data_IF_036605034912
#
_entry.id   IF_036605034912
#
_cell.length_a   1.000
_cell.length_b   1.000
_cell.length_c   1.000
_cell.angle_alpha   90.00
_cell.angle_beta   90.00
_cell.angle_gamma   90.00
#
_symmetry.space_group_name_H-M   'P 1'
#
loop_
_entity.id
_entity.type
_entity.pdbx_description
1 polymer ?
#
# COMPACT_ATOMS: atom_id res chain seq x y z
N UNK A 1 -53.88 10.49 -69.76
CA UNK A 1 -54.60 9.40 -69.55
C UNK A 1 -54.63 10.15 -67.64
N UNK A 2 -55.53 9.95 -67.13
CA UNK A 2 -56.19 9.97 -65.92
C UNK A 2 -54.27 10.60 -64.68
N UNK A 3 -54.69 11.12 -63.56
CA UNK A 3 -55.33 11.68 -62.72
C UNK A 3 -54.69 12.57 -61.78
N UNK A 4 -55.19 14.09 -61.50
CA UNK A 4 -55.96 14.15 -60.63
C UNK A 4 -55.32 14.05 -58.96
N UNK A 5 -55.07 14.89 -57.82
CA UNK A 5 -55.05 15.41 -56.60
C UNK A 5 -53.88 15.35 -55.93
N UNK A 6 -53.71 16.60 -54.55
CA UNK A 6 -54.76 17.06 -54.23
C UNK A 6 -53.70 17.93 -53.03
N UNK A 7 -53.79 19.35 -53.03
CA UNK A 7 -53.55 20.48 -51.85
C UNK A 7 -53.54 19.90 -50.82
N UNK A 8 -52.62 20.57 -49.84
CA UNK A 8 -53.28 20.78 -48.77
C UNK A 8 -52.04 22.03 -47.84
N UNK A 9 -52.60 22.91 -47.53
CA UNK A 9 -52.01 24.24 -47.36
C UNK A 9 -52.12 24.13 -45.35
N UNK A 10 -51.54 24.13 -44.11
CA UNK A 10 -51.44 24.38 -43.01
C UNK A 10 -50.40 26.03 -42.08
N UNK A 11 -50.87 26.89 -42.08
CA UNK A 11 -51.35 27.48 -41.01
C UNK A 11 -50.57 27.86 -40.03
N UNK A 12 -50.01 28.90 -39.85
CA UNK A 12 -49.24 30.12 -38.83
C UNK A 12 -50.01 29.20 -37.49
N UNK A 13 -48.62 29.59 -36.52
CA UNK A 13 -49.05 29.73 -35.06
C UNK A 13 -47.75 29.96 -34.63
N UNK A 14 -47.54 31.00 -33.82
CA UNK A 14 -46.44 31.61 -33.35
C UNK A 14 -46.82 30.96 -31.59
N UNK A 15 -46.29 30.77 -30.72
CA UNK A 15 -45.85 30.43 -29.64
C UNK A 15 -45.13 31.09 -28.69
N UNK A 16 -44.89 31.83 -28.16
CA UNK A 16 -43.60 32.44 -27.38
C UNK A 16 -43.53 31.61 -26.14
N UNK A 17 -42.56 30.88 -25.71
CA UNK A 17 -42.16 30.80 -24.86
C UNK A 17 -41.64 31.98 -23.04
N UNK A 18 -41.98 31.97 -22.36
CA UNK A 18 -41.84 32.68 -21.18
C UNK A 18 -40.52 32.29 -20.22
N UNK A 19 -39.85 32.79 -20.32
CA UNK A 19 -38.92 32.71 -19.24
C UNK A 19 -39.44 32.60 -17.86
N UNK A 20 -39.32 31.44 -17.52
CA UNK A 20 -39.34 31.04 -15.77
C UNK A 20 -39.00 31.43 -14.85
N UNK A 21 -39.08 32.23 -14.02
CA UNK A 21 -38.48 32.87 -13.05
C UNK A 21 -37.95 31.76 -11.76
N UNK A 22 -36.76 31.39 -11.67
CA UNK A 22 -36.42 30.44 -10.62
C UNK A 22 -36.95 30.77 -9.32
N UNK A 23 -36.84 29.77 -8.63
CA UNK A 23 -37.11 29.85 -7.32
C UNK A 23 -36.45 29.57 -6.41
N UNK A 24 -36.39 31.18 -5.76
CA UNK A 24 -35.25 31.17 -4.77
C UNK A 24 -35.70 29.85 -3.66
N UNK A 25 -34.69 28.81 -3.51
CA UNK A 25 -34.39 28.08 -2.74
C UNK A 25 -34.05 28.28 -1.36
N UNK A 26 -34.74 28.82 -0.35
CA UNK A 26 -34.29 29.39 1.17
C UNK A 26 -33.21 28.00 1.31
N UNK A 27 -32.15 28.34 1.48
CA UNK A 27 -30.96 27.16 2.21
C UNK A 27 -31.51 27.41 3.73
N UNK A 28 -32.08 26.33 3.85
CA UNK A 28 -32.41 25.59 5.13
C UNK A 28 -30.70 25.68 5.57
N UNK A 29 -30.98 26.11 6.96
CA UNK A 29 -29.44 26.01 8.06
C UNK A 29 -29.61 24.67 8.50
N UNK A 30 -28.50 23.97 7.82
CA UNK A 30 -28.13 22.31 8.65
C UNK A 30 -27.56 22.47 9.87
N UNK A 31 -27.93 22.08 11.41
CA UNK A 31 -27.17 21.60 12.86
C UNK A 31 -25.66 21.73 12.40
N UNK A 32 -25.06 22.52 13.08
CA UNK A 32 -23.19 22.42 13.13
C UNK A 32 -23.23 21.20 13.63
N UNK A 33 -22.77 20.31 13.31
CA UNK A 33 -22.04 18.46 14.31
C UNK A 33 -20.53 19.34 14.26
N UNK A 34 -20.80 19.39 15.68
CA UNK A 34 -19.55 19.63 16.34
C UNK A 34 -18.49 18.20 16.34
N UNK A 35 -17.58 18.31 15.42
CA UNK A 35 -16.60 17.51 15.33
C UNK A 35 -16.14 17.08 16.69
N UNK A 36 -15.99 16.04 17.35
CA UNK A 36 -15.37 15.57 18.41
C UNK A 36 -14.10 15.88 18.01
N UNK A 37 -13.19 16.58 18.98
CA UNK A 37 -11.70 16.64 19.08
C UNK A 37 -11.29 15.21 19.27
N UNK A 38 -11.22 14.23 18.04
CA UNK A 38 -10.11 12.84 18.63
C UNK A 38 -8.61 13.30 19.19
N UNK A 39 -8.38 13.45 20.26
CA UNK A 39 -6.87 13.60 20.49
C UNK A 39 -5.80 12.94 19.73
N UNK A 40 -4.84 13.59 19.23
CA UNK A 40 -3.78 12.52 18.14
C UNK A 40 -2.98 11.81 18.80
N UNK A 41 -3.32 10.65 18.93
CA UNK A 41 -2.17 9.62 19.71
C UNK A 41 -1.21 9.54 18.93
N UNK A 42 -0.04 10.18 20.03
CA UNK A 42 1.17 9.90 19.27
C UNK A 42 1.85 9.00 19.41
N UNK A 43 2.00 8.06 18.36
CA UNK A 43 2.88 6.96 17.17
C UNK A 43 4.11 7.21 18.44
N UNK A 44 4.33 7.19 19.30
CA UNK A 44 6.18 6.80 20.13
C UNK A 44 6.27 5.71 19.59
N UNK A 45 7.40 5.80 18.08
CA UNK A 45 7.97 5.15 17.88
C UNK A 45 8.70 3.81 18.80
N UNK A 46 9.36 2.74 19.14
CA UNK A 46 9.99 2.13 20.19
C UNK A 46 11.34 2.65 19.91
N UNK A 47 12.11 2.72 21.42
CA UNK A 47 13.58 2.65 20.81
C UNK A 47 14.38 1.10 20.39
N UNK A 48 13.17 0.48 20.17
CA UNK A 48 13.96 -1.10 20.00
C UNK A 48 14.08 -0.93 18.46
N UNK A 49 13.56 0.31 17.32
CA UNK A 49 14.04 0.63 15.90
C UNK A 49 15.73 0.71 16.27
N UNK A 50 16.34 0.93 16.90
CA UNK A 50 18.35 1.43 16.92
C UNK A 50 18.67 -0.38 18.03
N UNK A 51 17.83 -1.44 17.67
CA UNK A 51 18.32 -2.20 18.39
C UNK A 51 19.88 -3.22 18.07
N UNK A 52 20.75 -2.81 18.34
CA UNK A 52 22.35 -3.41 17.83
C UNK A 52 22.36 -4.68 17.16
N UNK A 53 22.63 -4.64 15.97
CA UNK A 53 23.05 -6.26 15.27
C UNK A 53 22.72 -7.54 16.29
N UNK A 54 22.07 -7.74 16.26
CA UNK A 54 22.22 -9.31 16.86
C UNK A 54 21.99 -10.67 16.67
N UNK A 55 22.80 -10.22 15.02
CA UNK A 55 22.95 -11.51 14.08
C UNK A 55 24.17 -12.58 14.36
N UNK A 56 23.39 -13.79 14.81
CA UNK A 56 24.55 -14.45 15.37
C UNK A 56 24.94 -15.25 13.86
N UNK A 57 26.09 -16.29 14.81
CA UNK A 57 26.81 -16.85 12.91
C UNK A 57 25.56 -17.27 12.49
N UNK A 58 24.86 -18.46 13.21
CA UNK A 58 23.71 -19.14 12.45
C UNK A 58 22.80 -18.39 11.57
N UNK A 59 22.53 -17.62 11.91
CA UNK A 59 21.61 -16.36 11.29
C UNK A 59 22.04 -15.76 10.30
N UNK A 60 23.71 -15.36 9.82
CA UNK A 60 24.28 -14.74 9.06
C UNK A 60 24.82 -16.17 8.36
N UNK A 61 24.74 -17.22 8.45
CA UNK A 61 24.93 -18.55 7.16
C UNK A 61 23.29 -18.55 6.65
N UNK A 62 22.13 -18.68 7.38
CA UNK A 62 20.94 -18.22 6.57
C UNK A 62 21.13 -17.73 5.96
N UNK A 63 21.16 -16.06 5.53
CA UNK A 63 20.96 -14.97 4.95
C UNK A 63 22.35 -15.63 3.75
N UNK A 64 23.35 -15.83 3.79
CA UNK A 64 24.39 -16.71 3.19
C UNK A 64 23.77 -17.82 1.97
N UNK A 65 23.09 -18.86 2.30
CA UNK A 65 22.49 -19.63 1.78
C UNK A 65 21.39 -19.08 1.24
N UNK A 66 19.97 -18.40 1.61
CA UNK A 66 19.00 -18.17 1.19
C UNK A 66 18.54 -16.29 0.60
N UNK A 67 18.74 -16.01 -0.64
CA UNK A 67 18.44 -14.67 -1.22
C UNK A 67 16.88 -14.26 -0.53
N UNK A 68 16.61 -13.07 0.48
CA UNK A 68 15.88 -12.88 0.78
C UNK A 68 14.96 -11.90 -0.17
N UNK A 69 15.85 -11.32 -1.22
CA UNK A 69 15.42 -10.42 -2.17
C UNK A 69 13.89 -10.34 -2.54
N UNK A 70 13.52 -11.17 -3.28
CA UNK A 70 12.72 -11.97 -3.96
C UNK A 70 10.92 -11.63 -3.20
N UNK A 71 11.10 -11.78 -1.68
CA UNK A 71 10.05 -11.42 -0.62
C UNK A 71 10.41 -10.12 -0.12
N UNK A 72 11.46 -9.71 0.05
CA UNK A 72 11.59 -8.18 0.34
C UNK A 72 11.05 -7.48 -1.46
N UNK A 73 10.99 -7.64 -2.84
CA UNK A 73 10.01 -7.26 -3.53
C UNK A 73 8.32 -7.34 -3.75
N UNK A 74 8.01 -8.35 -2.58
CA UNK A 74 6.47 -8.82 -2.93
C UNK A 74 6.43 -9.53 -3.65
N UNK A 75 7.15 -10.16 -4.16
CA UNK A 75 7.16 -11.64 -5.38
C UNK A 75 6.59 -12.99 -4.56
N UNK A 76 5.07 -13.67 -4.79
CA UNK A 76 4.97 -14.93 -4.60
C UNK A 76 5.03 -15.93 -5.60
N UNK A 77 6.04 -16.92 -5.02
CA UNK A 77 6.02 -18.06 -6.10
C UNK A 77 4.49 -18.00 -6.99
N UNK A 78 4.88 -18.18 -7.70
CA UNK A 78 3.82 -18.77 -9.15
C UNK A 78 2.83 -17.78 -9.91
N UNK A 79 3.32 -16.27 -9.35
CA UNK A 79 2.20 -14.85 -9.52
C UNK A 79 3.31 -14.37 -10.75
N UNK A 80 3.19 -14.71 -12.03
CA UNK A 80 3.75 -13.88 -13.14
C UNK A 80 4.09 -12.89 -12.67
N UNK A 81 5.62 -12.17 -12.96
CA UNK A 81 6.11 -11.34 -12.72
C UNK A 81 5.57 -10.24 -12.40
N UNK A 82 4.48 -9.97 -11.00
CA UNK A 82 4.02 -9.33 -10.76
C UNK A 82 4.87 -8.28 -9.80
N UNK A 83 4.65 -7.23 -9.85
CA UNK A 83 5.00 -6.15 -8.88
C UNK A 83 3.83 -6.19 -7.54
N UNK A 84 3.95 -6.11 -6.44
CA UNK A 84 3.27 -6.44 -5.42
C UNK A 84 2.98 -4.99 -4.63
N UNK A 85 1.77 -4.09 -4.85
CA UNK A 85 1.45 -2.87 -4.18
C UNK A 85 1.86 -2.93 -3.20
N UNK A 86 2.33 -2.60 -2.23
CA UNK A 86 2.33 -1.98 -0.35
C UNK A 86 1.30 -0.95 -0.38
N UNK A 87 0.14 -0.98 0.71
CA UNK A 87 -0.80 0.02 0.98
C UNK A 87 -1.10 0.22 2.03
N UNK A 88 -1.24 1.53 2.41
CA UNK A 88 -1.30 2.13 4.05
C UNK A 88 -1.68 3.32 4.32
N UNK A 89 -1.22 3.71 5.44
CA UNK A 89 -1.52 4.60 6.01
C UNK A 89 -0.09 5.83 6.26
N UNK A 90 -0.28 7.37 5.94
CA UNK A 90 0.21 8.17 5.99
C UNK A 90 -0.18 9.38 7.01
N UNK A 91 0.44 9.79 7.95
CA UNK A 91 0.10 10.22 9.05
C UNK A 91 -0.58 10.40 9.85
N UNK A 92 -1.09 10.60 11.38
CA UNK A 92 -2.37 11.34 11.86
C UNK A 92 -3.80 11.16 11.14
N UNK A 93 -3.76 11.72 9.87
CA UNK A 93 -5.15 11.80 9.72
C UNK A 93 -5.04 9.96 8.25
N UNK A 94 -4.13 9.29 8.40
CA UNK A 94 -4.88 8.31 7.75
C UNK A 94 -4.99 8.15 6.22
N UNK A 95 -4.07 9.09 5.50
CA UNK A 95 -3.90 9.29 3.68
C UNK A 95 -3.58 7.72 3.74
N UNK A 96 -3.93 7.95 2.57
CA UNK A 96 -3.50 6.42 1.60
C UNK A 96 -2.03 6.96 1.15
N UNK A 97 -1.27 6.14 1.32
CA UNK A 97 -0.14 5.86 0.43
C UNK A 97 0.51 4.53 0.00
N UNK A 98 0.96 4.14 -1.03
CA UNK A 98 1.40 3.25 -1.96
C UNK A 98 2.89 3.15 -2.12
N UNK A 99 3.28 2.33 -2.02
CA UNK A 99 5.06 1.69 -2.45
C UNK A 99 4.72 0.39 -3.46
N UNK A 100 6.08 0.62 -4.53
CA UNK A 100 5.80 -0.26 -5.44
C UNK A 100 7.96 -0.61 -4.81
N UNK A 101 7.76 -1.70 -4.91
CA UNK A 101 9.92 -1.91 -5.02
C UNK A 101 10.19 -2.58 -6.49
N UNK A 102 10.74 -1.76 -7.16
CA UNK A 102 10.89 -2.05 -8.53
C UNK A 102 11.89 -3.00 -8.46
N UNK A 103 13.04 -2.82 -7.74
CA UNK A 103 14.20 -3.39 -7.87
C UNK A 103 14.64 -3.68 -6.24
N UNK A 104 15.13 -4.94 -6.03
CA UNK A 104 15.47 -5.55 -4.62
C UNK A 104 16.53 -6.24 -5.16
N UNK A 105 17.98 -5.93 -4.48
CA UNK A 105 19.04 -6.61 -4.39
C UNK A 105 19.60 -6.91 -3.31
N UNK A 106 19.70 -8.15 -3.06
CA UNK A 106 21.01 -8.45 -1.24
C UNK A 106 22.03 -8.18 -1.77
N UNK A 107 22.99 -7.37 -0.94
CA UNK A 107 24.54 -6.60 -1.44
C UNK A 107 25.63 -8.21 -1.32
N UNK A 108 26.55 -8.13 -2.31
CA UNK A 108 27.18 -9.22 -2.26
C UNK A 108 28.69 -9.63 -1.45
N UNK A 109 28.84 -8.42 -0.58
CA UNK A 109 29.76 -8.51 0.68
C UNK A 109 28.94 -8.95 1.91
N UNK A 110 28.26 -7.80 2.42
CA UNK A 110 26.86 -8.21 3.38
C UNK A 110 25.82 -8.65 3.29
N UNK A 111 25.55 -10.43 3.29
CA UNK A 111 23.98 -10.79 3.11
C UNK A 111 23.02 -10.12 4.05
N UNK A 112 23.20 -9.54 4.92
CA UNK A 112 22.26 -8.44 6.06
C UNK A 112 21.83 -7.54 5.17
N UNK A 113 22.24 -7.14 4.22
CA UNK A 113 22.19 -5.55 3.52
C UNK A 113 21.47 -6.28 1.97
N UNK A 114 19.97 -4.91 1.96
CA UNK A 114 19.45 -5.35 0.68
C UNK A 114 19.64 -4.01 0.23
N UNK A 115 19.78 -3.07 -1.31
CA UNK A 115 19.57 -2.43 -2.10
C UNK A 115 18.65 -2.27 -2.40
N UNK A 116 17.64 -0.97 -2.56
CA UNK A 116 16.13 -1.01 -2.80
C UNK A 116 15.93 0.20 -3.49
N UNK A 117 14.96 0.16 -4.83
CA UNK A 117 14.45 0.48 -5.45
C UNK A 117 13.11 0.73 -5.89
N UNK A 118 12.31 1.66 -6.07
CA UNK A 118 10.97 1.71 -5.85
C UNK A 118 10.43 3.30 -6.03
N UNK A 119 8.91 3.14 -5.98
CA UNK A 119 8.30 4.46 -6.71
C UNK A 119 7.05 4.88 -5.55
N UNK A 120 7.20 5.37 -4.64
CA UNK A 120 6.05 5.62 -3.74
C UNK A 120 4.86 6.90 -4.31
N UNK A 121 3.72 6.45 -4.02
CA UNK A 121 2.52 7.32 -4.49
C UNK A 121 1.85 8.05 -2.97
N UNK A 122 1.69 9.58 -3.21
CA UNK A 122 0.92 9.77 -2.12
C UNK A 122 -0.12 10.94 -2.80
N UNK A 123 -0.99 10.99 -2.72
CA UNK A 123 -2.62 11.41 -3.71
C UNK A 123 -1.95 11.05 -5.03
N UNK A 124 -2.03 12.38 -5.90
CA UNK A 124 -1.58 11.87 -7.42
C UNK A 124 0.04 11.96 -7.50
N UNK A 125 0.92 12.22 -6.77
CA UNK A 125 1.96 12.58 -6.69
C UNK A 125 2.97 11.31 -6.81
N UNK A 126 3.68 10.75 -7.63
CA UNK A 126 4.79 9.74 -7.56
C UNK A 126 5.96 10.10 -7.15
N UNK A 127 6.86 9.56 -6.46
CA UNK A 127 8.15 10.22 -6.51
C UNK A 127 8.99 8.78 -6.13
N UNK A 128 10.10 8.90 -7.36
CA UNK A 128 10.96 7.50 -7.39
C UNK A 128 11.58 7.94 -5.93
N UNK A 129 12.16 6.57 -5.04
CA UNK A 129 12.85 6.25 -3.76
C UNK A 129 14.27 5.46 -4.03
N UNK A 130 15.28 5.33 -3.40
CA UNK A 130 16.18 4.75 -3.38
C UNK A 130 16.46 4.28 -1.79
N UNK A 131 17.35 3.46 -1.28
CA UNK A 131 18.19 3.18 -0.40
C UNK A 131 18.37 1.49 0.57
N UNK A 132 18.28 1.67 1.41
CA UNK A 132 18.78 0.79 2.42
C UNK A 132 17.90 -0.49 3.15
N UNK A 133 17.68 -1.63 3.05
CA UNK A 133 17.21 -2.41 4.29
C UNK A 133 18.40 -3.55 4.74
N UNK A 134 18.29 -3.12 6.11
CA UNK A 134 19.34 -4.16 6.71
C UNK A 134 18.68 -5.12 7.88
N UNK A 135 18.60 -6.25 7.61
CA UNK A 135 18.27 -7.25 8.64
C UNK A 135 18.99 -7.08 10.06
N UNK A 136 18.08 -6.62 11.37
CA UNK A 136 19.14 -6.46 12.38
C UNK A 136 18.99 -8.22 13.29
N UNK A 137 17.99 -9.11 13.04
CA UNK A 137 17.56 -10.03 13.53
C UNK A 137 17.09 -11.17 12.47
N UNK A 138 16.95 -12.32 12.85
CA UNK A 138 16.21 -13.20 12.52
C UNK A 138 15.86 -14.56 14.23
N UNK A 139 14.51 -14.59 13.75
CA UNK A 139 13.74 -15.44 15.03
C UNK A 139 12.87 -16.11 14.37
N UNK A 140 12.82 -17.60 15.21
CA UNK A 140 11.90 -18.76 14.73
C UNK A 140 10.77 -18.24 14.88
N UNK A 141 9.53 -18.35 13.64
CA UNK A 141 8.37 -18.26 13.38
C UNK A 141 7.70 -19.55 14.11
N UNK A 142 7.09 -19.01 15.32
CA UNK A 142 6.06 -19.95 15.65
C UNK A 142 5.09 -20.52 14.74
N UNK A 143 5.55 -22.22 14.64
CA UNK A 143 4.69 -22.85 13.53
C UNK A 143 3.03 -23.15 13.14
N UNK A 144 2.44 -22.60 14.59
CA UNK A 144 1.01 -22.05 14.44
C UNK A 144 0.52 -21.25 13.39
N UNK A 145 1.94 -20.09 13.64
CA UNK A 145 1.02 -19.03 12.42
C UNK A 145 1.38 -19.58 10.80
N UNK A 146 2.00 -20.74 10.73
CA UNK A 146 1.99 -21.20 9.24
C UNK A 146 1.12 -22.53 9.06
N UNK A 147 0.47 -21.45 7.25
CA UNK A 147 -0.41 -22.15 6.77
C UNK A 147 0.42 -23.06 5.48
N UNK A 148 1.33 -24.25 5.98
CA UNK A 148 1.88 -25.07 4.75
C UNK A 148 1.16 -25.55 4.19
N UNK A 149 1.30 -25.65 2.44
CA UNK A 149 1.31 -27.01 1.99
C UNK A 149 1.65 -28.62 2.49
N UNK A 150 0.86 -29.81 2.27
CA UNK A 150 1.31 -30.72 3.25
C UNK A 150 2.89 -31.17 2.92
N UNK A 151 3.29 -30.77 1.84
CA UNK A 151 4.49 -31.24 1.60
C UNK A 151 5.79 -30.83 2.19
N UNK A 152 4.96 -29.04 2.77
CA UNK A 152 6.26 -28.31 3.65
C UNK A 152 5.87 -28.39 4.56
N UNK A 153 4.96 -29.44 5.30
CA UNK A 153 4.36 -29.65 6.61
C UNK A 153 5.76 -29.13 7.99
N UNK A 154 6.69 -30.18 7.76
CA UNK A 154 7.92 -29.69 8.70
C UNK A 154 8.89 -28.56 8.18
N UNK A 155 8.35 -27.85 7.63
CA UNK A 155 9.25 -26.60 7.32
C UNK A 155 9.77 -25.62 8.36
N UNK A 156 10.82 -25.11 8.62
CA UNK A 156 10.94 -23.87 9.16
C UNK A 156 10.35 -22.77 8.99
N UNK A 157 9.55 -22.31 9.82
CA UNK A 157 9.17 -20.63 9.78
C UNK A 157 10.02 -19.59 10.56
N UNK A 158 10.78 -18.83 9.51
CA UNK A 158 11.23 -17.47 10.54
C UNK A 158 10.85 -15.90 10.50
N UNK A 159 11.34 -15.29 11.25
CA UNK A 159 10.83 -13.08 11.19
C UNK A 159 12.17 -12.98 10.90
N UNK A 160 11.96 -12.33 9.90
CA UNK A 160 13.13 -11.07 9.66
C UNK A 160 12.70 -9.98 10.02
N UNK A 161 13.62 -9.53 10.90
CA UNK A 161 13.07 -7.86 11.47
C UNK A 161 14.76 -6.53 10.87
N UNK A 162 14.39 -6.10 10.12
CA UNK A 162 15.40 -4.87 9.53
C UNK A 162 15.02 -3.45 9.71
N UNK A 163 15.99 -2.67 9.87
CA UNK A 163 16.01 -1.24 9.81
C UNK A 163 16.29 -0.91 8.46
N UNK A 164 15.08 0.06 7.53
CA UNK A 164 15.34 0.87 6.51
C UNK A 164 15.57 2.39 6.82
N UNK A 165 15.97 2.67 5.33
CA UNK A 165 16.24 4.18 5.08
C UNK A 165 15.89 4.26 3.47
N UNK A 166 15.11 5.00 3.02
CA UNK A 166 14.55 5.44 1.94
C UNK A 166 14.39 6.72 1.36
N UNK A 167 15.25 7.45 0.30
CA UNK A 167 15.43 8.58 -0.05
C UNK A 167 14.59 9.03 -1.16
N UNK A 168 13.73 9.88 -1.30
CA UNK A 168 12.95 10.58 -2.77
C UNK A 168 13.54 11.16 -2.97
N UNK A 169 13.49 11.19 -4.65
CA UNK A 169 14.15 12.29 -5.35
C UNK A 169 14.11 13.49 -4.83
N UNK A 170 15.22 14.13 -4.50
CA UNK A 170 15.12 15.65 -3.87
C UNK A 170 14.62 16.58 -5.32
N UNK A 171 14.63 15.96 -6.58
CA UNK A 171 14.04 17.10 -7.63
C UNK A 171 12.60 16.96 -7.25
N UNK A 172 11.63 15.93 -6.40
CA UNK A 172 10.33 16.28 -6.69
C UNK A 172 10.06 17.31 -5.66
N UNK A 173 8.61 17.75 -5.60
CA UNK A 173 7.99 18.90 -4.46
C UNK A 173 7.82 17.72 -3.69
N UNK A 174 7.61 18.46 -2.42
CA UNK A 174 7.54 17.85 -0.81
C UNK A 174 8.46 16.47 -1.16
N UNK A 175 9.26 16.19 -2.06
CA UNK A 175 10.24 14.94 -1.57
C UNK A 175 10.53 14.93 0.39
N UNK A 176 11.06 13.37 0.64
CA UNK A 176 11.70 13.46 2.00
C UNK A 176 12.32 12.31 2.22
N UNK A 177 12.58 11.42 3.44
CA UNK A 177 12.89 10.30 3.76
C UNK A 177 12.66 9.49 4.58
N UNK A 178 11.99 8.15 3.66
CA UNK A 178 11.47 7.51 5.05
C UNK A 178 12.45 6.57 6.05
N UNK A 179 12.09 6.27 6.73
CA UNK A 179 12.86 5.24 8.32
C UNK A 179 11.66 4.77 8.73
N UNK A 180 12.42 3.25 9.48
CA UNK A 180 11.78 2.49 10.44
C UNK A 180 12.36 1.24 10.30
N UNK A 181 11.68 0.54 10.57
CA UNK A 181 11.57 -1.06 10.12
C UNK A 181 10.59 -1.86 9.59
N UNK A 182 11.30 -2.76 8.62
CA UNK A 182 10.20 -4.50 8.08
C UNK A 182 10.31 -5.05 8.55
N UNK A 183 9.28 -5.99 8.84
CA UNK A 183 9.30 -7.39 9.52
C UNK A 183 8.25 -8.29 7.95
N UNK A 184 9.54 -9.47 8.09
CA UNK A 184 9.33 -10.13 6.98
C UNK A 184 9.03 -11.76 8.01
N UNK A 185 7.84 -11.99 7.69
CA UNK A 185 7.89 -13.63 8.06
C UNK A 185 7.16 -14.70 6.53
N UNK A 186 8.74 -15.64 6.54
CA UNK A 186 8.63 -16.19 5.67
C UNK A 186 9.12 -17.68 6.13
N UNK A 187 8.92 -19.03 5.55
CA UNK A 187 9.58 -20.32 5.46
C UNK A 187 10.85 -20.49 4.45
N UNK A 188 11.32 -21.73 4.44
CA UNK A 188 12.12 -22.49 3.81
C UNK A 188 11.61 -23.67 3.08
N UNK A 189 10.67 -23.97 2.16
CA UNK A 189 10.46 -25.62 1.55
C UNK A 189 11.14 -26.30 1.95
N UNK A 190 10.55 -27.92 1.59
CA UNK A 190 11.42 -28.80 1.78
C UNK A 190 12.36 -28.81 0.33
N UNK A 191 11.99 -28.14 -0.54
CA UNK A 191 12.92 -27.98 -1.71
C UNK A 191 13.61 -27.13 -1.77
N UNK A 192 14.24 -26.74 -0.66
CA UNK A 192 14.94 -25.18 -0.63
C UNK A 192 14.73 -23.66 -1.07
N UNK A 193 13.07 -23.51 -0.98
CA UNK A 193 12.69 -22.08 -1.36
C UNK A 193 12.01 -21.64 -0.45
N UNK A 194 12.90 -20.20 -0.84
CA UNK A 194 12.04 -19.37 0.01
C UNK A 194 10.70 -18.57 -0.21
N UNK A 195 9.87 -18.83 1.19
CA UNK A 195 8.44 -18.50 0.95
C UNK A 195 7.80 -17.72 2.02
N UNK A 196 7.43 -16.69 1.47
CA UNK A 196 6.30 -15.82 2.10
C UNK A 196 5.24 -16.80 3.39
N UNK A 197 5.31 -16.66 4.55
CA UNK A 197 4.51 -17.20 5.57
C UNK A 197 3.68 -17.02 5.68
N UNK A 198 2.09 -17.61 4.71
CA UNK A 198 0.92 -17.24 4.62
C UNK A 198 0.52 -17.57 6.10
N UNK A 199 -0.21 -16.82 6.63
CA UNK A 199 -0.81 -17.09 8.33
C UNK A 199 -2.02 -16.98 8.07
N UNK A 200 -2.91 -18.37 9.00
CA UNK A 200 -3.65 -18.50 9.33
C UNK A 200 -3.58 -17.46 10.75
N UNK A 201 -3.54 -16.50 11.75
CA UNK A 201 -3.12 -16.04 12.62
C UNK A 201 -3.11 -14.39 12.89
N UNK A 202 -3.61 -13.98 11.63
CA UNK A 202 -4.08 -12.32 11.88
C UNK A 202 -3.03 -11.36 12.75
N UNK A 203 -4.08 -10.67 13.25
CA UNK A 203 -3.13 -9.65 14.12
C UNK A 203 -2.14 -10.27 15.11
N UNK A 204 -2.19 -11.68 15.13
CA UNK A 204 -1.32 -11.98 16.61
C UNK A 204 0.45 -12.76 15.78
N UNK A 205 0.14 -12.74 14.54
CA UNK A 205 1.70 -12.60 13.95
C UNK A 205 2.43 -11.60 13.87
N UNK A 206 3.92 -11.57 14.05
CA UNK A 206 4.75 -10.35 13.96
C UNK A 206 4.29 -9.40 12.48
N UNK A 207 4.43 -10.21 11.31
CA UNK A 207 3.87 -9.17 9.91
C UNK A 207 2.19 -9.14 10.29
N UNK A 208 1.70 -9.50 10.88
CA UNK A 208 0.29 -9.51 10.97
C UNK A 208 -0.43 -10.04 9.70
N UNK A 209 0.17 -11.03 9.05
CA UNK A 209 -0.13 -12.05 8.64
C UNK A 209 -0.47 -11.41 7.26
N UNK A 210 0.89 -10.49 7.17
CA UNK A 210 0.64 -10.15 5.56
C UNK A 210 1.82 -10.57 4.87
N UNK A 211 2.57 -11.25 5.75
CA UNK A 211 4.30 -11.98 4.96
C UNK A 211 5.06 -10.60 5.14
N UNK A 212 4.72 -9.24 4.93
CA UNK A 212 5.95 -8.06 4.79
C UNK A 212 4.63 -7.15 5.42
N UNK A 213 5.58 -6.78 6.77
CA UNK A 213 4.62 -5.35 7.62
C UNK A 213 6.11 -4.39 7.64
N UNK A 214 5.87 -3.06 7.18
CA UNK A 214 6.36 -1.96 7.68
C UNK A 214 5.83 -0.97 8.12
N UNK A 215 6.68 -0.39 8.99
CA UNK A 215 6.32 0.84 9.73
C UNK A 215 7.99 1.56 9.81
N UNK A 216 7.42 2.82 10.18
CA UNK A 216 8.34 3.76 10.32
C UNK A 216 7.89 5.43 10.13
N UNK A 217 8.49 5.97 9.51
CA UNK A 217 7.96 7.60 9.11
C UNK A 217 8.79 8.08 8.17
N UNK A 218 8.15 9.60 7.50
CA UNK A 218 8.41 10.53 6.42
C UNK A 218 8.85 11.41 6.91
N UNK A 219 10.08 11.99 6.51
CA UNK A 219 10.64 13.58 7.14
C UNK A 219 11.12 14.06 5.71
N UNK A 220 10.23 15.43 5.59
CA UNK A 220 10.08 16.33 4.19
C UNK A 220 11.86 16.56 4.88
N UNK A 221 12.16 16.88 3.27
CA UNK A 221 13.57 17.49 3.13
C UNK A 221 13.31 19.13 3.17
N UNK A 222 12.03 19.41 3.22
CA UNK A 222 11.86 21.36 3.07
C UNK A 222 11.66 21.53 4.72
N UNK A 223 11.11 21.01 5.60
CA UNK A 223 10.45 21.82 6.44
C UNK A 223 10.84 20.42 7.57
N UNK A 224 11.73 19.78 7.50
CA UNK A 224 11.49 18.57 9.01
C UNK A 224 9.94 17.67 9.23
N UNK A 225 9.27 18.08 8.66
CA UNK A 225 7.79 17.46 8.88
C UNK A 225 7.75 16.07 9.52
N UNK A 226 7.42 15.82 9.98
CA UNK A 226 7.36 14.13 10.03
C UNK A 226 6.08 13.70 10.10
N UNK A 227 5.97 12.56 9.40
CA UNK A 227 4.23 11.79 8.93
C UNK A 227 4.29 10.04 9.64
N UNK A 228 4.21 9.56 9.94
CA UNK A 228 3.99 7.94 10.50
C UNK A 228 3.81 7.90 9.02
N UNK A 229 4.19 5.95 9.51
CA UNK A 229 3.65 5.35 7.74
C UNK A 229 4.01 3.80 8.30
N UNK A 230 2.77 3.06 7.73
CA UNK A 230 2.56 1.42 7.61
C UNK A 230 2.39 1.13 6.75
N UNK A 231 2.57 0.31 6.28
CA UNK A 231 2.52 -0.31 4.83
C UNK A 231 2.28 -1.84 5.34
N UNK A 232 1.52 -2.29 4.36
CA UNK A 232 1.67 -3.65 3.81
C UNK A 232 1.26 -4.28 2.26
N UNK A 233 0.90 -5.89 2.52
CA UNK A 233 0.75 -6.31 1.06
C UNK A 233 -0.97 -5.84 0.96
N UNK A 234 -2.00 -6.28 2.23
CA UNK A 234 -3.15 -5.39 2.42
C UNK A 234 -3.60 -4.89 4.11
N UNK A 235 -4.69 -3.87 3.58
CA UNK A 235 -4.77 -3.27 4.90
C UNK A 235 -5.46 -3.30 6.06
N UNK A 236 -6.44 -4.94 5.77
CA UNK A 236 -7.30 -5.54 6.56
C UNK A 236 -7.07 -5.95 8.04
N UNK A 237 -5.47 -6.84 7.96
CA UNK A 237 -4.97 -6.80 8.92
C UNK A 237 -4.14 -6.29 10.15
N UNK A 238 -4.32 -4.86 9.29
CA UNK A 238 -2.99 -3.98 10.28
C UNK A 238 -3.63 -2.60 10.39
N UNK A 239 -4.71 -2.45 9.99
CA UNK A 239 -5.50 -1.18 10.51
C UNK A 239 -7.18 -1.82 10.73
N UNK A 240 -7.28 -2.72 11.60
CA UNK A 240 -8.86 -3.25 11.58
C UNK A 240 -9.77 -1.76 11.90
N UNK A 241 -9.52 -0.81 12.60
CA UNK A 241 -10.56 0.35 12.67
C UNK A 241 -10.61 1.51 11.95
N UNK A 242 -9.66 1.24 10.65
CA UNK A 242 -9.95 2.16 9.39
C UNK A 242 -11.36 1.25 8.56
N UNK A 243 -11.43 0.41 8.80
CA UNK A 243 -11.99 -0.80 7.89
C UNK A 243 -13.71 -0.12 8.46
N UNK A 244 -14.75 0.04 7.85
CA UNK A 244 -16.05 0.37 8.25
C UNK A 244 -16.24 -0.60 9.27
N UNK A 245 -16.69 -0.60 10.44
CA UNK A 245 -17.21 -1.90 11.19
C UNK A 245 -18.01 -3.30 10.04
N UNK A 246 -17.23 -4.26 9.81
CA UNK A 246 -17.75 -5.10 9.29
C UNK A 246 -18.12 -5.27 8.63
N UNK A 247 -18.95 -5.00 7.78
CA UNK A 247 -21.32 -5.07 7.87
C UNK A 247 -21.06 -6.43 7.68
N UNK A 248 -21.40 -6.97 8.86
CA UNK A 248 -22.29 -8.28 8.40
C UNK A 248 -23.16 -8.37 7.67
N UNK A 249 -23.50 -8.67 6.46
CA UNK A 249 -24.36 -9.03 5.23
C UNK A 249 -24.11 -8.22 4.06
N UNK A 250 -23.05 -7.77 3.67
CA UNK A 250 -22.49 -7.44 2.48
C UNK A 250 -20.95 -8.03 2.04
N UNK A 251 -21.28 -8.83 1.11
CA UNK A 251 -19.99 -9.86 0.70
C UNK A 251 -18.52 -9.78 0.67
N UNK A 252 -18.39 -8.10 0.19
CA UNK A 252 -17.53 -7.04 -0.08
C UNK A 252 -16.96 -6.48 0.51
N UNK A 253 -15.52 -6.26 1.48
CA UNK A 253 -15.19 -5.46 2.49
C UNK A 253 -15.46 -4.10 1.85
N UNK A 254 -15.61 -3.11 2.58
CA UNK A 254 -15.94 -1.60 2.00
C UNK A 254 -15.30 -0.57 3.11
N UNK A 255 -14.35 0.35 2.39
CA UNK A 255 -13.69 1.42 3.13
C UNK A 255 -14.67 2.11 3.48
N UNK A 256 -14.38 2.62 4.86
CA UNK A 256 -15.70 3.78 6.04
C UNK A 256 -15.45 5.22 5.03
N UNK A 257 -16.37 5.33 4.47
CA UNK A 257 -17.15 6.68 3.89
C UNK A 257 -15.96 8.30 4.59
N UNK A 258 -15.92 7.83 5.79
CA UNK A 258 -14.91 8.91 6.38
C UNK A 258 -13.34 9.05 5.38
N UNK A 259 -12.47 7.67 5.10
CA UNK A 259 -11.45 7.92 4.78
C UNK A 259 -11.89 8.03 3.12
N UNK A 260 -12.55 8.25 2.19
CA UNK A 260 -12.94 7.87 0.99
C UNK A 260 -12.08 9.40 0.58
N UNK A 261 -11.86 10.30 0.88
CA UNK A 261 -11.49 12.12 0.69
C UNK A 261 -10.22 11.88 0.66
N UNK A 262 -9.48 10.09 1.86
CA UNK A 262 -8.01 10.39 2.38
C UNK A 262 -7.19 9.31 0.87
N UNK A 263 -7.42 9.64 -0.08
CA UNK A 263 -7.21 8.74 -1.34
C UNK A 263 -7.28 7.21 -0.85
N UNK A 264 -8.48 6.62 -0.46
CA UNK A 264 -8.90 5.46 -0.09
C UNK A 264 -10.12 5.18 -1.15
N UNK A 265 -10.84 6.13 -1.65
CA UNK A 265 -11.57 5.87 -2.86
C UNK A 265 -11.48 5.38 -4.31
N UNK A 266 -10.52 4.91 -4.46
CA UNK A 266 -9.35 4.22 -5.79
C UNK A 266 -8.40 3.24 -5.31
N UNK A 267 -8.93 2.79 -3.57
CA UNK A 267 -8.04 1.41 -3.17
C UNK A 267 -8.20 0.30 -4.62
N UNK A 268 -9.80 -0.19 -4.23
CA UNK A 268 -10.03 -1.21 -5.82
C UNK A 268 -9.85 -0.64 -7.25
N UNK A 269 -9.35 0.24 -7.51
CA UNK A 269 -8.84 0.54 -8.74
C UNK A 269 -7.28 0.28 -8.92
N UNK A 270 -7.02 -1.01 -10.00
CA UNK A 270 -5.70 -1.39 -10.07
C UNK A 270 -5.36 -0.71 -11.37
N UNK A 271 -4.73 0.72 -10.95
CA UNK A 271 -4.24 1.42 -11.98
C UNK A 271 -2.28 0.76 -11.74
N UNK A 272 -1.88 0.69 -12.74
CA UNK A 272 -0.09 0.19 -13.09
C UNK A 272 0.44 1.60 -12.89
N UNK A 273 0.30 2.23 -11.69
CA UNK A 273 0.74 4.16 -12.00
C UNK A 273 2.71 3.92 -11.70
N UNK A 274 3.18 2.68 -11.12
CA UNK A 274 4.25 2.48 -11.08
C UNK A 274 5.24 1.91 -12.65
N UNK A 275 4.03 1.48 -14.01
CA UNK A 275 4.38 1.04 -14.75
C UNK A 275 5.14 2.66 -16.02
N UNK A 276 6.41 2.19 -16.63
CA UNK A 276 6.85 3.40 -17.23
C UNK A 276 5.74 3.41 -18.53
N UNK A 277 4.92 4.69 -18.86
CA UNK A 277 3.85 4.82 -19.96
C UNK A 277 4.75 4.65 -21.09
N UNK A 278 4.52 3.15 -22.17
CA UNK A 278 5.20 3.08 -23.42
C UNK A 278 5.39 4.37 -23.98
N UNK A 279 6.66 4.23 -24.53
CA UNK A 279 7.19 5.37 -25.48
C UNK A 279 6.15 5.30 -26.63
N UNK A 280 5.58 6.15 -27.34
CA UNK A 280 4.71 6.02 -28.13
C UNK A 280 6.03 5.45 -29.39
N UNK A 281 5.75 4.21 -30.05
CA UNK A 281 7.04 4.10 -31.02
C UNK A 281 6.91 5.10 -32.06
N UNK A 282 8.04 5.54 -32.72
CA UNK A 282 7.86 6.33 -34.02
C UNK A 282 7.26 5.34 -34.88
N UNK A 283 6.28 5.54 -35.35
CA UNK A 283 6.12 5.27 -36.90
C UNK A 283 6.72 5.89 -37.60
N UNK A 284 7.88 4.69 -38.37
CA UNK A 284 8.72 5.60 -39.13
C UNK A 284 7.99 4.91 -40.20
#
# INVERSE_FOLDING_TARGET
MKKLYSLLALVLAGTACQQQATPTHAVALLPTEVAATVAPQKLNLPSQLLAADTLTPPMLALLQAYDLSPLWRGHELGALDSVTVLDGFFGLDHYRISFVFTQVRQDTVDKAVFHIAGKSRYKSQILPFAGLLRVQRLADLDHHYLDLAPEDSSAQGYTANASFTFEENAAGPNAGNFEGVAILDFYISSKGEVNYAQIMGGEGAPARGQGLLIKGSWISNKNGQKKDLLLARSVFSIAPDVLKNFSIGDRDATINPKYAKLGWNNYWKNDEWWAETPKPSLNL
#
